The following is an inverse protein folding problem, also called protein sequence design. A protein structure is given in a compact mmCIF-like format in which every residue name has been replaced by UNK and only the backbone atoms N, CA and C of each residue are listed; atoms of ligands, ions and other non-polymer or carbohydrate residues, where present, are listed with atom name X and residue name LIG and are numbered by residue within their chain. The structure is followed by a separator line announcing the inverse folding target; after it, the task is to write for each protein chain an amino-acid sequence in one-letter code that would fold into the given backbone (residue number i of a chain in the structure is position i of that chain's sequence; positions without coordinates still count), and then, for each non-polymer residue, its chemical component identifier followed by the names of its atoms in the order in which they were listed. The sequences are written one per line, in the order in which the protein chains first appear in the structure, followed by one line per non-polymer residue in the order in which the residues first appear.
data_IF_749931547805
#
_entry.id   IF_749931547805
#
_cell.length_a   1.000
_cell.length_b   1.000
_cell.length_c   1.000
_cell.angle_alpha   90.00
_cell.angle_beta   90.00
_cell.angle_gamma   90.00
#
_symmetry.space_group_name_H-M   'P 1'
#
loop_
_entity.id
_entity.type
_entity.pdbx_description
1 polymer ?
#
# COMPACT_ATOMS: atom_id res chain seq x y z
N UNK A 1 -21.91 10.93 -8.89
CA UNK A 1 -20.54 10.78 -8.38
C UNK A 1 -19.90 9.79 -8.01
N UNK A 2 -19.28 8.91 -8.34
CA UNK A 2 -18.94 7.71 -7.03
C UNK A 2 -17.52 7.75 -6.52
N UNK A 3 -17.55 7.42 -5.81
CA UNK A 3 -15.85 7.37 -5.23
C UNK A 3 -15.49 6.06 -4.69
N UNK A 4 -14.22 5.77 -5.08
CA UNK A 4 -13.65 4.41 -4.86
C UNK A 4 -12.54 4.64 -4.08
N UNK A 5 -12.00 3.62 -3.25
CA UNK A 5 -10.74 3.74 -2.41
C UNK A 5 -10.07 2.50 -3.31
N UNK A 6 -8.67 2.78 -3.17
CA UNK A 6 -7.77 2.20 -3.88
C UNK A 6 -7.37 0.47 -2.98
N UNK A 7 -6.78 0.54 -2.12
CA UNK A 7 -5.88 -0.68 -1.39
C UNK A 7 -7.77 -1.30 -0.59
N UNK A 8 -7.60 -2.77 -0.84
CA UNK A 8 -8.65 -3.89 -0.57
C UNK A 8 -9.81 -3.32 -1.24
N UNK A 9 -10.28 -2.53 -2.17
CA UNK A 9 -11.49 -2.40 -2.94
C UNK A 9 -10.48 -2.59 -4.77
N UNK A 10 -9.94 -1.29 -5.02
CA UNK A 10 -10.04 -1.97 -6.51
C UNK A 10 -8.82 -2.93 -6.41
N UNK A 11 -7.88 -2.96 -5.99
CA UNK A 11 -6.33 -3.51 -5.93
C UNK A 11 -5.98 -4.56 -4.79
N UNK A 12 -5.83 -5.47 -4.87
CA UNK A 12 -5.47 -6.96 -3.80
C UNK A 12 -4.25 -6.01 -3.22
N UNK A 13 -3.94 -5.37 -1.98
CA UNK A 13 -3.23 -5.01 -1.79
C UNK A 13 -2.76 -5.45 0.02
N UNK A 14 -3.46 -6.43 0.65
CA UNK A 14 -3.76 -6.87 1.87
C UNK A 14 -2.74 -7.02 2.26
N UNK A 15 -1.52 -7.93 1.60
CA UNK A 15 -0.67 -8.64 2.16
C UNK A 15 0.75 -7.76 1.69
N UNK A 16 0.68 -6.59 0.81
CA UNK A 16 1.91 -5.46 0.75
C UNK A 16 3.02 -5.19 2.04
N UNK A 17 2.11 -4.59 3.21
CA UNK A 17 3.10 -4.01 4.30
C UNK A 17 3.73 -5.33 5.34
N UNK A 18 2.21 -6.60 4.96
CA UNK A 18 3.37 -8.39 5.32
C UNK A 18 4.69 -8.61 4.61
N UNK A 19 4.68 -8.52 3.56
CA UNK A 19 5.66 -8.96 2.87
C UNK A 19 6.54 -7.57 2.44
N UNK A 20 6.52 -6.34 3.12
CA UNK A 20 7.53 -5.71 3.32
C UNK A 20 7.99 -6.16 4.99
N UNK A 21 6.97 -6.48 5.56
CA UNK A 21 7.81 -6.76 7.31
C UNK A 21 8.65 -7.79 6.71
N UNK A 22 8.28 -8.82 6.77
CA UNK A 22 8.90 -9.91 6.14
C UNK A 22 10.36 -9.83 5.23
N UNK A 23 10.20 -8.82 4.34
CA UNK A 23 11.53 -9.00 3.49
C UNK A 23 12.66 -7.91 4.17
N UNK A 24 11.68 -6.94 4.89
CA UNK A 24 12.69 -6.01 5.99
C UNK A 24 13.96 -6.82 7.26
N UNK A 25 12.86 -7.68 7.63
CA UNK A 25 13.46 -8.59 8.76
C UNK A 25 14.34 -9.43 8.08
N UNK A 26 13.92 -10.30 7.02
CA UNK A 26 14.52 -10.93 6.14
C UNK A 26 16.10 -10.41 6.35
N UNK A 27 16.06 -9.48 5.79
CA UNK A 27 17.91 -8.68 5.27
C UNK A 27 18.38 -8.81 6.32
N UNK A 28 17.73 -8.90 7.76
CA UNK A 28 18.42 -8.79 8.97
C UNK A 28 18.36 -9.86 10.12
N UNK A 29 18.30 -11.13 9.18
CA UNK A 29 18.31 -12.44 10.21
C UNK A 29 17.22 -12.79 10.91
N UNK A 30 16.07 -11.34 10.96
CA UNK A 30 15.42 -11.88 11.90
C UNK A 30 13.64 -12.50 11.75
N UNK A 31 13.00 -13.14 12.72
CA UNK A 31 11.76 -13.74 11.85
C UNK A 31 10.95 -12.89 12.01
N UNK A 32 9.98 -12.77 11.46
CA UNK A 32 8.55 -12.31 11.59
C UNK A 32 7.50 -12.74 12.30
N UNK A 33 7.00 -12.25 13.57
CA UNK A 33 6.48 -12.95 14.68
C UNK A 33 5.20 -12.29 15.36
N UNK A 34 4.00 -13.06 15.49
CA UNK A 34 2.83 -12.48 15.68
C UNK A 34 3.40 -10.94 16.56
N UNK A 35 4.09 -11.35 17.82
CA UNK A 35 4.52 -10.02 18.26
C UNK A 35 4.83 -9.15 17.34
N UNK A 36 5.64 -9.04 16.58
CA UNK A 36 6.11 -8.27 15.83
C UNK A 36 4.97 -7.62 15.35
N UNK A 37 4.46 -8.12 14.41
CA UNK A 37 2.63 -7.90 13.77
C UNK A 37 1.70 -7.00 14.86
N UNK A 38 1.68 -7.33 15.80
CA UNK A 38 0.57 -6.90 16.91
C UNK A 38 1.54 -5.46 17.56
N UNK A 39 2.57 -4.97 16.88
CA UNK A 39 3.46 -4.14 17.41
C UNK A 39 3.59 -3.18 16.49
N UNK A 40 3.18 -3.83 15.37
CA UNK A 40 3.55 -2.41 14.06
C UNK A 40 2.02 -2.39 13.84
N UNK A 41 1.19 -3.53 13.33
CA UNK A 41 -0.41 -3.55 13.42
C UNK A 41 -1.04 -2.06 14.11
N UNK A 42 -2.18 -1.21 13.57
CA UNK A 42 -2.94 -0.43 14.34
C UNK A 42 -2.42 0.74 14.33
N UNK A 43 -0.60 1.05 14.10
CA UNK A 43 -0.29 2.27 14.16
C UNK A 43 0.38 2.93 13.41
N UNK A 44 0.92 4.09 13.35
CA UNK A 44 1.35 5.34 12.27
C UNK A 44 2.35 4.97 11.75
N UNK A 45 3.10 5.43 10.85
CA UNK A 45 3.90 4.64 9.71
C UNK A 45 5.58 5.04 10.73
N UNK A 46 5.32 6.59 11.42
CA UNK A 46 6.38 7.05 12.65
C UNK A 46 6.89 6.22 13.49
N UNK A 47 6.18 5.95 14.34
CA UNK A 47 5.33 5.06 15.68
C UNK A 47 5.98 3.62 15.25
N UNK A 48 5.44 2.99 14.35
CA UNK A 48 5.99 1.15 13.65
C UNK A 48 7.51 1.48 13.65
N UNK A 49 7.68 2.32 13.31
CA UNK A 49 9.34 2.61 12.99
C UNK A 49 9.89 2.73 14.43
N UNK A 50 9.67 3.44 14.92
CA UNK A 50 10.11 3.50 16.63
C UNK A 50 10.05 2.09 17.53
N UNK A 51 9.10 1.49 17.17
CA UNK A 51 8.92 0.18 17.83
C UNK A 51 10.07 -0.91 17.30
N UNK A 52 9.80 -0.82 15.83
CA UNK A 52 10.66 -1.86 14.99
C UNK A 52 11.95 -1.37 15.25
N UNK A 53 12.60 -0.13 15.59
CA UNK A 53 14.41 -0.11 16.03
C UNK A 53 14.48 -0.57 17.81
N UNK A 54 13.61 -0.15 18.43
CA UNK A 54 13.47 -1.07 19.32
C UNK A 54 13.03 -2.30 19.98
N UNK A 55 12.40 -2.90 19.33
CA UNK A 55 11.75 -4.77 19.59
C UNK A 55 13.08 -5.03 19.06
N UNK A 56 13.43 -4.72 18.12
CA UNK A 56 14.90 -5.38 17.34
C UNK A 56 15.46 -5.24 17.60
N UNK A 57 16.44 -3.89 18.47
CA UNK A 57 17.64 -3.37 18.71
C UNK A 57 17.96 -3.07 17.53
N UNK A 58 17.71 -2.29 16.22
CA UNK A 58 18.66 -2.06 15.40
C UNK A 58 19.56 -0.89 15.27
N UNK A 59 20.63 -0.71 14.93
CA UNK A 59 21.56 0.54 14.43
C UNK A 59 20.78 1.50 13.82
N UNK A 60 19.83 0.99 12.50
CA UNK A 60 19.10 1.93 11.80
C UNK A 60 18.41 3.02 12.58
N UNK A 61 18.79 4.13 11.87
CA UNK A 61 17.92 5.25 12.47
C UNK A 61 16.07 4.91 12.18
N UNK A 62 15.05 5.71 12.69
CA UNK A 62 14.32 5.44 12.65
C UNK A 62 13.53 6.19 10.74
N UNK A 63 14.46 7.55 10.14
CA UNK A 63 14.31 7.77 9.27
C UNK A 63 14.56 6.66 8.15
N UNK A 64 15.47 6.21 8.09
CA UNK A 64 16.28 4.92 7.27
C UNK A 64 15.24 4.00 7.32
N UNK A 65 14.89 3.70 8.12
CA UNK A 65 13.88 1.89 8.37
C UNK A 65 12.43 2.70 7.54
N UNK A 66 12.15 3.63 7.87
CA UNK A 66 10.94 4.20 6.94
C UNK A 66 11.46 4.18 5.77
N UNK A 67 12.68 4.87 5.25
CA UNK A 67 12.97 4.68 3.77
C UNK A 67 13.03 3.30 3.29
N UNK A 68 14.00 2.70 3.62
CA UNK A 68 13.67 1.24 3.39
C UNK A 68 12.14 0.71 3.21
N UNK A 69 11.57 0.82 4.10
CA UNK A 69 9.69 0.54 4.11
C UNK A 69 9.42 1.03 2.80
N UNK A 70 9.51 2.25 2.04
CA UNK A 70 8.59 2.70 1.42
C UNK A 70 9.58 2.15 -0.26
N UNK A 71 10.58 2.23 -0.13
CA UNK A 71 11.30 1.49 -1.29
C UNK A 71 10.63 0.04 -1.69
N UNK A 72 10.66 -0.62 -0.55
CA UNK A 72 9.86 -2.01 0.02
C UNK A 72 8.80 -2.08 -1.10
N UNK A 73 8.03 -1.47 -0.41
CA UNK A 73 6.33 -0.94 -0.57
C UNK A 73 6.07 -0.75 -1.89
N UNK A 74 7.25 0.10 -2.64
CA UNK A 74 7.04 0.75 -3.99
C UNK A 74 7.34 -0.77 -4.77
N UNK A 75 7.99 -1.03 -4.84
CA UNK A 75 8.48 -2.60 -5.46
C UNK A 75 6.57 -3.51 -5.81
N UNK A 76 6.41 -3.69 -4.30
CA UNK A 76 5.16 -4.72 -3.89
C UNK A 76 4.28 -4.15 -4.36
N UNK A 77 3.94 -2.35 -4.56
CA UNK A 77 2.80 -2.18 -5.18
C UNK A 77 2.25 -2.12 -6.71
N UNK A 78 4.19 -2.09 -7.39
CA UNK A 78 4.35 -2.49 -8.70
C UNK A 78 3.56 -3.40 -9.28
N UNK A 79 3.39 -4.88 -8.07
CA UNK A 79 2.91 -6.28 -8.48
C UNK A 79 1.29 -6.70 -7.61
N UNK A 80 0.89 -6.09 -7.13
CA UNK A 80 -0.21 -5.86 -6.92
C UNK A 80 -1.35 -6.52 -7.88
N UNK A 81 -2.57 -7.03 -8.23
CA UNK A 81 -3.61 -7.47 -8.97
C UNK A 81 -4.69 -6.48 -8.23
N UNK A 82 -5.46 -6.70 -9.75
CA UNK A 82 -6.99 -5.70 -9.56
C UNK A 82 -8.07 -7.02 -9.05
N UNK A 83 -8.84 -6.52 -7.79
CA UNK A 83 -9.42 -7.33 -7.43
C UNK A 83 -10.52 -7.97 -8.64
N UNK A 84 -11.21 -9.05 -8.55
CA UNK A 84 -12.00 -9.79 -9.22
C UNK A 84 -13.22 -8.75 -9.70
N UNK A 85 -14.10 -8.31 -11.23
CA UNK A 85 -14.72 -7.71 -11.17
C UNK A 85 -14.66 -6.50 -11.58
N UNK A 86 -13.90 -6.02 -11.13
CA UNK A 86 -13.22 -4.50 -10.80
C UNK A 86 -12.85 -4.21 -12.23
N UNK A 87 -12.27 -4.18 -13.33
CA UNK A 87 -12.17 -3.60 -14.81
C UNK A 87 -13.56 -3.96 -15.23
N UNK A 88 -14.37 -4.93 -15.23
CA UNK A 88 -15.15 -4.97 -15.67
C UNK A 88 -16.36 -3.56 -15.70
N UNK A 89 -16.75 -3.76 -14.01
CA UNK A 89 -17.25 -2.68 -13.16
C UNK A 89 -17.09 -1.17 -13.67
N UNK A 90 -15.72 -0.57 -13.39
CA UNK A 90 -15.09 0.61 -14.24
C UNK A 90 -15.41 0.83 -15.76
N UNK A 91 -15.35 -0.30 -16.61
CA UNK A 91 -15.93 -0.32 -18.09
C UNK A 91 -17.29 0.40 -17.72
N UNK A 92 -18.02 -0.50 -17.43
CA UNK A 92 -19.43 -0.17 -17.29
C UNK A 92 -19.35 1.13 -17.08
N UNK A 93 -19.37 1.36 -15.87
CA UNK A 93 -19.27 3.00 -15.37
C UNK A 93 -19.18 3.97 -16.84
N UNK A 94 -17.94 3.82 -17.44
CA UNK A 94 -17.75 4.52 -18.28
C UNK A 94 -18.74 4.80 -19.56
N UNK A 95 -18.58 3.48 -19.13
CA UNK A 95 -19.64 3.46 -20.72
C UNK A 95 -21.15 3.93 -20.91
N UNK A 96 -21.65 3.88 -19.81
CA UNK A 96 -22.92 4.86 -18.65
C UNK A 96 -22.44 6.34 -18.50
N UNK A 97 -21.15 7.26 -18.61
CA UNK A 97 -20.69 8.52 -18.61
C UNK A 97 -21.16 8.88 -17.31
N UNK A 98 -20.76 7.89 -16.26
CA UNK A 98 -20.83 7.98 -14.61
C UNK A 98 -19.48 8.73 -14.29
N UNK A 99 -19.54 9.38 -13.64
CA UNK A 99 -18.24 10.56 -13.24
C UNK A 99 -17.66 9.80 -11.82
N UNK A 100 -16.69 9.30 -12.24
CA UNK A 100 -15.45 8.53 -10.91
C UNK A 100 -14.82 9.39 -10.40
N UNK A 101 -13.97 9.10 -9.20
CA UNK A 101 -13.05 10.05 -8.76
C UNK A 101 -12.28 8.69 -7.57
N UNK A 102 -11.06 8.75 -7.10
CA UNK A 102 -10.60 7.98 -6.60
C UNK A 102 -9.91 8.55 -4.78
N UNK A 103 -10.60 8.04 -3.86
CA UNK A 103 -10.08 8.75 -2.72
C UNK A 103 -8.92 8.04 -1.85
N UNK A 104 -8.05 7.88 -1.53
CA UNK A 104 -6.89 7.19 -0.79
C UNK A 104 -6.35 7.40 0.58
N UNK A 105 -6.15 6.31 1.32
CA UNK A 105 -5.14 7.20 2.50
C UNK A 105 -3.69 6.65 2.15
N UNK A 106 -3.92 5.76 0.68
CA UNK A 106 -2.40 5.36 0.97
C UNK A 106 -1.73 6.55 0.39
N UNK A 107 0.10 6.26 0.36
CA UNK A 107 1.12 7.39 -0.20
C UNK A 107 0.92 7.61 -1.55
N UNK A 108 0.87 9.29 -2.05
CA UNK A 108 0.26 9.02 -3.64
C UNK A 108 1.67 8.54 -4.43
N UNK A 109 3.21 8.15 -3.97
CA UNK A 109 3.91 7.42 -4.93
C UNK A 109 3.22 5.85 -5.31
N UNK A 110 3.03 5.27 -4.23
CA UNK A 110 2.27 3.90 -4.03
C UNK A 110 1.10 3.85 -5.05
N UNK A 111 0.48 4.72 -4.81
CA UNK A 111 -1.06 4.76 -5.42
C UNK A 111 -0.81 4.96 -6.99
N UNK A 112 -0.05 6.07 -7.69
CA UNK A 112 0.31 5.86 -9.08
C UNK A 112 1.32 5.07 -9.02
N UNK A 113 2.29 4.17 -9.15
CA UNK A 113 2.75 3.43 -9.26
C UNK A 113 1.57 1.80 -9.35
N UNK A 114 0.76 1.68 -8.53
CA UNK A 114 -0.09 0.52 -8.77
C UNK A 114 -1.26 0.94 -9.77
N UNK A 115 -2.20 2.00 -9.80
CA UNK A 115 -2.70 2.77 -10.60
C UNK A 115 -2.50 2.23 -12.48
N UNK A 116 -0.81 2.81 -12.50
CA UNK A 116 -0.27 3.32 -13.99
C UNK A 116 0.17 2.01 -14.63
N UNK A 117 0.50 0.78 -13.40
CA UNK A 117 0.64 -0.49 -13.99
C UNK A 117 -0.09 -0.81 -13.97
N UNK A 118 -1.70 -0.59 -13.66
CA UNK A 118 -2.73 -1.53 -13.53
C UNK A 118 -3.39 -0.94 -14.71
N UNK A 119 -3.11 0.32 -15.59
CA UNK A 119 -4.49 0.64 -16.69
C UNK A 119 -5.18 1.18 -15.59
N UNK A 120 -5.26 1.64 -14.51
CA UNK A 120 -7.01 1.95 -14.24
C UNK A 120 -6.87 3.97 -13.62
N UNK A 121 -6.06 4.31 -14.01
CA UNK A 121 -5.82 6.07 -13.29
C UNK A 121 -6.83 6.94 -14.57
N UNK A 122 -7.14 5.76 -15.99
CA UNK A 122 -8.03 6.24 -17.12
C UNK A 122 -9.48 6.59 -16.62
N UNK A 123 -9.78 6.17 -15.66
CA UNK A 123 -11.04 5.57 -15.09
C UNK A 123 -11.59 6.41 -14.02
N UNK A 124 -10.30 7.66 -13.66
CA UNK A 124 -10.78 8.90 -12.72
C UNK A 124 -10.55 10.13 -13.29
N UNK A 125 -11.64 11.21 -12.84
CA UNK A 125 -11.37 12.38 -13.12
C UNK A 125 -10.42 13.08 -12.00
N UNK A 126 -10.34 12.53 -10.85
CA UNK A 126 -9.70 13.06 -10.17
C UNK A 126 -9.20 12.24 -8.87
N UNK A 127 -7.75 12.64 -8.00
CA UNK A 127 -7.46 11.04 -6.96
C UNK A 127 -6.97 12.51 -6.01
N UNK A 128 -7.88 12.19 -4.72
CA UNK A 128 -7.63 12.68 -3.68
C UNK A 128 -7.01 11.74 -2.39
N UNK A 129 -5.56 12.39 -2.17
CA UNK A 129 -5.38 11.65 -1.14
C UNK A 129 -5.39 12.73 0.38
N UNK A 130 -6.00 11.32 1.64
CA UNK A 130 -6.37 11.76 2.57
C UNK A 130 -5.47 11.57 3.51
#
# INVERSE_FOLDING_TARGET
MYLFDMDGTLIDSNDVWKDVDREFLARRGLPYTKAYYEGVAHTIFPLAAKFTKEFCNLPDSEEDIMAEWMELAKDAYAHVTVKPGVRAFLKQCKAENRRMALVTSSVPVHCRTAMEKLDLMKYFESVTFA
#
